data_IF_022698502396
#
_entry.id   IF_022698502396
#
_cell.length_a   1.000
_cell.length_b   1.000
_cell.length_c   1.000
_cell.angle_alpha   90.00
_cell.angle_beta   90.00
_cell.angle_gamma   90.00
#
_symmetry.space_group_name_H-M   'P 1'
#
loop_
_entity.id
_entity.type
_entity.pdbx_description
1 polymer ?
#
# COMPACT_ATOMS: atom_id res chain seq x y z
N UNK A 1 -15.53 -5.42 18.42
CA UNK A 1 -14.22 -6.49 19.12
C UNK A 1 -13.67 -5.69 19.81
N UNK A 2 -13.67 -5.45 20.53
CA UNK A 2 -11.80 -4.92 21.70
C UNK A 2 -10.73 -5.40 20.39
N UNK A 3 -9.67 -4.37 20.31
CA UNK A 3 -9.01 -4.69 19.42
C UNK A 3 -7.56 -5.50 20.58
N UNK A 4 -7.42 -6.50 20.55
CA UNK A 4 -6.37 -7.44 21.67
C UNK A 4 -5.15 -6.59 21.62
N UNK A 5 -4.51 -6.18 20.36
CA UNK A 5 -3.06 -6.30 20.30
C UNK A 5 -3.18 -5.48 19.19
N UNK A 6 -2.30 -4.16 19.08
CA UNK A 6 -1.68 -3.44 17.63
C UNK A 6 -1.86 -4.03 16.93
N UNK A 7 -1.13 -5.12 16.92
CA UNK A 7 -0.64 -6.06 15.70
C UNK A 7 -1.66 -7.06 15.10
N UNK A 8 -2.82 -6.60 15.83
CA UNK A 8 -4.25 -6.76 15.15
C UNK A 8 -5.02 -6.06 14.28
N UNK A 9 -4.36 -5.10 13.94
CA UNK A 9 -4.89 -4.17 13.13
C UNK A 9 -3.67 -3.65 11.30
N UNK A 10 -4.94 -4.57 10.75
CA UNK A 10 -3.85 -4.25 9.79
C UNK A 10 -4.41 -3.00 8.90
N UNK A 11 -3.65 -2.22 8.62
CA UNK A 11 -4.38 -0.98 7.86
C UNK A 11 -4.40 -0.87 7.05
N UNK A 12 -3.77 -1.38 5.56
CA UNK A 12 -4.16 -2.04 4.22
C UNK A 12 -3.36 -3.90 4.21
N UNK A 13 -4.86 -4.10 3.84
CA UNK A 13 -4.80 -5.49 2.97
C UNK A 13 -5.77 -5.93 1.85
N UNK A 14 -5.53 -7.05 1.12
CA UNK A 14 -6.12 -7.35 0.16
C UNK A 14 -7.35 -8.09 0.88
N UNK A 15 -8.69 -8.13 0.37
CA UNK A 15 -9.78 -9.23 0.85
C UNK A 15 -9.54 -10.16 0.43
N UNK A 16 -9.70 -11.52 0.53
CA UNK A 16 -10.11 -13.06 0.36
C UNK A 16 -9.45 -13.43 -0.83
N UNK A 17 -10.39 -12.14 -2.07
CA UNK A 17 -10.36 -12.93 -3.71
C UNK A 17 -9.01 -11.90 -4.40
N UNK A 18 -8.52 -10.94 -3.79
CA UNK A 18 -7.37 -9.93 -4.02
C UNK A 18 -7.89 -9.04 -4.97
N UNK A 19 -9.54 -9.03 -5.06
CA UNK A 19 -10.52 -8.22 -6.57
C UNK A 19 -10.54 -7.06 -5.77
N UNK A 20 -9.84 -6.61 -4.19
CA UNK A 20 -10.63 -5.20 -3.64
C UNK A 20 -9.49 -4.83 -2.33
N UNK A 21 -8.99 -3.85 -1.82
CA UNK A 21 -8.21 -3.12 -0.82
C UNK A 21 -9.03 -2.86 -0.13
N UNK A 22 -8.84 -3.59 1.08
CA UNK A 22 -9.41 -3.36 2.55
C UNK A 22 -8.74 -2.36 3.22
N UNK A 23 -9.16 -0.78 3.59
CA UNK A 23 -8.07 -0.07 4.45
C UNK A 23 -9.50 -0.13 5.39
N UNK A 24 -8.32 0.87 6.84
CA UNK A 24 -9.07 1.33 8.10
C UNK A 24 -8.80 2.84 7.29
N UNK A 25 -10.18 3.00 7.90
CA UNK A 25 -10.62 4.17 7.94
C UNK A 25 -9.94 5.13 9.03
N UNK A 26 -8.87 5.99 8.68
CA UNK A 26 -7.71 6.24 9.99
C UNK A 26 -8.67 7.93 10.00
N UNK A 27 -9.80 8.29 9.17
CA UNK A 27 -10.29 9.59 9.53
C UNK A 27 -11.11 9.33 10.73
N UNK A 28 -11.92 8.41 10.76
CA UNK A 28 -12.71 7.82 11.94
C UNK A 28 -12.00 7.52 13.42
N UNK A 29 -10.94 7.20 13.46
CA UNK A 29 -10.23 7.31 14.42
C UNK A 29 -10.26 8.21 15.71
N UNK A 30 -10.20 8.25 16.53
CA UNK A 30 -10.45 7.16 17.67
C UNK A 30 -11.87 6.75 17.69
N UNK A 31 -12.67 7.48 17.77
CA UNK A 31 -14.13 7.08 17.54
C UNK A 31 -14.68 5.90 17.10
N UNK A 32 -14.54 6.03 15.91
CA UNK A 32 -14.96 4.55 15.19
C UNK A 32 -13.88 4.07 14.72
N UNK A 33 -13.78 2.43 14.66
CA UNK A 33 -13.20 2.06 13.69
C UNK A 33 -13.68 1.08 12.45
N UNK A 34 -13.34 1.58 11.44
CA UNK A 34 -14.56 1.18 9.98
C UNK A 34 -13.49 0.79 8.96
N UNK A 35 -13.58 -0.41 8.33
CA UNK A 35 -12.90 -0.73 7.27
C UNK A 35 -13.31 -0.32 6.02
N UNK A 36 -12.84 0.01 4.97
CA UNK A 36 -13.51 0.27 3.43
C UNK A 36 -12.94 -0.46 2.48
N UNK A 37 -13.54 -1.69 1.77
CA UNK A 37 -13.48 -1.85 0.26
C UNK A 37 -13.00 -1.22 -0.63
N UNK A 38 -12.08 -0.86 -1.39
CA UNK A 38 -11.95 0.20 -2.59
C UNK A 38 -11.47 -0.95 -3.55
N UNK A 39 -12.52 -0.90 -5.04
CA UNK A 39 -12.45 -1.78 -6.11
C UNK A 39 -12.21 -0.98 -7.33
N UNK A 40 -12.12 0.49 -7.19
CA UNK A 40 -12.20 1.11 -8.46
C UNK A 40 -11.11 2.40 -8.13
N UNK A 41 -10.80 2.96 -9.42
CA UNK A 41 -9.81 3.83 -9.04
C UNK A 41 -10.08 5.07 -8.49
N UNK A 42 -11.68 4.96 -8.53
CA UNK A 42 -11.74 6.77 -8.04
C UNK A 42 -11.89 6.20 -6.65
N UNK A 43 -12.41 5.16 -5.80
CA UNK A 43 -12.25 4.75 -4.69
C UNK A 43 -10.70 4.62 -3.85
N UNK A 44 -10.36 4.18 -4.71
CA UNK A 44 -8.49 4.30 -3.97
C UNK A 44 -7.69 5.45 -4.28
N UNK A 45 -8.41 6.35 -5.28
CA UNK A 45 -7.92 8.00 -5.20
C UNK A 45 -7.97 8.76 -4.26
N UNK A 46 -10.00 8.41 -4.04
CA UNK A 46 -10.42 9.23 -2.82
C UNK A 46 -10.05 9.11 -1.07
N UNK A 47 -9.69 7.92 -1.19
CA UNK A 47 -9.09 7.00 0.17
C UNK A 47 -7.65 7.65 0.67
N UNK A 48 -6.68 7.74 -0.31
CA UNK A 48 -5.84 8.64 -0.62
C UNK A 48 -5.45 10.09 -0.19
N UNK A 49 -6.73 10.74 -1.13
CA UNK A 49 -6.32 12.00 -1.15
C UNK A 49 -7.45 12.57 0.21
N UNK A 50 -8.33 12.36 0.73
CA UNK A 50 -8.82 12.06 1.69
C UNK A 50 -8.23 11.84 3.47
N UNK A 51 -6.97 11.20 2.67
CA UNK A 51 -6.44 10.63 4.12
C UNK A 51 -7.45 9.97 5.08
N UNK A 52 -7.75 8.69 4.62
CA UNK A 52 -8.64 7.98 4.70
C UNK A 52 -7.49 6.47 5.31
N UNK A 53 -6.33 6.82 4.71
CA UNK A 53 -5.49 5.60 4.62
C UNK A 53 -4.30 7.26 4.69
N UNK A 54 -3.18 7.08 5.25
CA UNK A 54 -2.22 7.80 5.63
C UNK A 54 -0.70 7.51 6.44
N UNK A 55 0.33 8.20 6.18
CA UNK A 55 1.42 7.71 6.09
C UNK A 55 2.23 6.84 5.35
N UNK A 56 3.26 7.70 4.86
CA UNK A 56 4.07 7.51 3.78
C UNK A 56 4.00 5.88 2.79
N UNK A 57 4.65 4.94 4.15
CA UNK A 57 4.69 3.48 3.26
C UNK A 57 3.28 3.14 3.53
N UNK A 58 2.26 3.38 3.80
CA UNK A 58 0.68 2.79 4.01
C UNK A 58 0.62 3.62 2.64
N UNK A 59 0.25 4.67 2.00
CA UNK A 59 0.06 5.12 0.96
C UNK A 59 0.53 4.57 -0.53
N UNK A 60 1.70 4.09 0.25
CA UNK A 60 2.26 3.52 -1.28
C UNK A 60 1.92 1.94 -1.21
N UNK A 61 1.91 1.29 0.06
CA UNK A 61 1.30 -0.37 -0.05
C UNK A 61 -0.35 -0.05 -0.43
N UNK A 62 -0.92 0.86 -0.54
CA UNK A 62 -2.58 1.15 -0.82
C UNK A 62 -2.86 1.63 -2.90
N UNK A 63 -1.56 2.38 -2.45
CA UNK A 63 -1.23 2.32 -4.34
C UNK A 63 -0.96 1.58 -5.33
N UNK A 64 0.14 0.45 -4.33
CA UNK A 64 0.34 -0.66 -5.06
C UNK A 64 -0.45 -1.60 -5.29
N UNK A 65 -1.35 -2.04 -3.96
CA UNK A 65 -2.88 -2.95 -4.26
C UNK A 65 -3.75 -2.21 -4.91
N UNK A 66 -3.97 -0.84 -4.87
CA UNK A 66 -4.97 -0.44 -5.64
C UNK A 66 -4.79 -0.64 -7.49
N UNK A 67 -3.52 -0.21 -7.74
CA UNK A 67 -3.17 -0.09 -8.98
C UNK A 67 -3.38 -1.63 -9.66
N UNK A 68 -2.99 -2.85 -8.73
CA UNK A 68 -2.81 -4.41 -9.03
C UNK A 68 -4.98 -4.49 -8.95
N UNK A 69 -5.56 -3.92 -8.23
CA UNK A 69 -6.89 -4.51 -8.36
C UNK A 69 -7.28 -3.82 -9.69
N UNK A 70 -7.23 -2.62 -10.30
CA UNK A 70 -7.44 -2.14 -11.12
C UNK A 70 -6.96 -3.12 -12.36
N UNK A 71 -5.51 -2.75 -12.40
CA UNK A 71 -5.31 -3.76 -13.47
C UNK A 71 -5.54 -4.83 -13.67
N UNK A 72 -5.93 -6.17 -12.94
CA UNK A 72 -6.66 -7.43 -12.83
C UNK A 72 -7.96 -7.19 -13.52
N UNK A 73 -8.83 -6.18 -13.62
CA UNK A 73 -9.73 -5.89 -14.23
C UNK A 73 -10.08 -5.11 -15.83
N UNK A 74 -8.39 -5.11 -15.83
CA UNK A 74 -8.42 -4.52 -17.95
C UNK A 74 -8.76 -5.97 -18.63
N UNK A 75 -9.61 -6.12 -19.09
CA UNK A 75 -10.17 -7.14 -19.94
C UNK A 75 -9.44 -6.87 -21.32
N UNK A 76 -8.66 -7.19 -21.32
CA UNK A 76 -7.60 -7.56 -22.68
C UNK A 76 -6.15 -8.67 -22.35
N UNK A 77 -6.18 -9.08 -24.06
CA UNK A 77 -5.05 -9.91 -24.42
C UNK A 77 -3.59 -9.38 -24.73
N UNK A 78 -4.13 -8.09 -25.67
CA UNK A 78 -3.13 -7.12 -25.90
C UNK A 78 -2.08 -6.62 -25.12
N UNK A 79 -0.69 -6.58 -25.79
CA UNK A 79 -0.19 -5.61 -24.43
C UNK A 79 0.08 -4.39 -24.47
N UNK A 80 -0.14 -3.50 -25.56
CA UNK A 80 -0.49 -2.00 -26.17
C UNK A 80 -1.38 -1.45 -25.24
N UNK A 81 -2.70 -2.48 -25.47
CA UNK A 81 -3.88 -1.77 -24.76
C UNK A 81 -3.67 -1.65 -23.12
N UNK A 82 -3.09 -2.75 -22.86
CA UNK A 82 -2.86 -3.17 -21.27
C UNK A 82 -1.96 -1.76 -20.78
N UNK A 83 -1.00 -2.05 -21.11
CA UNK A 83 0.03 -0.49 -21.23
C UNK A 83 -0.68 0.64 -20.80
N UNK A 84 -0.71 0.95 -22.17
CA UNK A 84 -1.87 2.34 -22.05
C UNK A 84 -2.94 2.02 -21.13
N UNK A 85 -3.81 1.27 -20.49
CA UNK A 85 -4.69 1.67 -19.52
C UNK A 85 -4.09 1.46 -17.99
N UNK A 86 -3.07 0.71 -17.91
CA UNK A 86 -2.13 1.00 -16.54
C UNK A 86 -1.74 1.60 -16.66
N UNK A 87 -1.14 2.87 -17.41
CA UNK A 87 -0.29 4.02 -17.35
C UNK A 87 -1.17 4.96 -17.14
N UNK A 88 -2.79 5.10 -17.36
CA UNK A 88 -3.77 5.86 -17.42
C UNK A 88 -4.01 5.76 -15.98
N UNK A 89 -4.21 4.59 -15.08
CA UNK A 89 -4.53 4.36 -13.65
C UNK A 89 -3.48 5.01 -13.46
N UNK A 90 -1.87 4.59 -13.35
CA UNK A 90 -0.90 4.98 -12.43
C UNK A 90 -1.11 6.27 -12.33
N UNK A 91 -1.19 7.41 -13.67
CA UNK A 91 -1.27 8.74 -13.91
C UNK A 91 -2.63 9.19 -13.05
N UNK A 92 -3.83 8.74 -12.91
CA UNK A 92 -4.91 9.18 -12.02
C UNK A 92 -4.32 8.83 -10.91
N UNK A 93 -4.11 7.78 -10.61
CA UNK A 93 -4.30 7.29 -8.70
C UNK A 93 -2.52 8.55 -8.55
N UNK A 94 -1.43 8.90 -9.31
CA UNK A 94 -0.27 9.46 -8.81
C UNK A 94 -0.78 11.03 -8.22
N UNK A 95 -2.02 11.60 -8.84
CA UNK A 95 -2.58 12.73 -8.69
C UNK A 95 -3.42 12.66 -7.55
N UNK A 96 -3.86 11.58 -6.57
CA UNK A 96 -4.20 11.56 -5.63
C UNK A 96 -3.41 12.87 -4.32
N UNK A 97 -2.26 12.78 -4.53
CA UNK A 97 -1.02 12.96 -3.66
C UNK A 97 0.05 13.44 -4.11
N UNK A 98 0.13 14.81 -5.45
CA UNK A 98 1.74 14.69 -6.13
C UNK A 98 3.14 14.46 -5.60
N UNK A 99 3.06 14.92 -4.10
CA UNK A 99 4.01 15.34 -3.04
C UNK A 99 4.44 14.16 -2.30
N UNK A 100 3.76 13.00 -2.32
CA UNK A 100 4.07 11.80 -1.64
C UNK A 100 4.73 10.81 -2.28
N UNK A 101 6.25 11.07 -1.85
CA UNK A 101 7.31 10.14 -2.73
C UNK A 101 6.99 8.92 -2.77
N UNK A 102 6.68 7.70 -1.89
CA UNK A 102 6.75 6.67 -1.74
C UNK A 102 5.14 6.15 -2.74
N UNK A 103 4.12 7.04 -2.82
CA UNK A 103 2.96 7.19 -3.55
C UNK A 103 3.62 6.75 -5.20
N UNK A 104 4.15 7.39 -5.62
CA UNK A 104 5.07 7.58 -7.08
C UNK A 104 5.78 6.48 -7.26
N UNK A 105 6.41 6.40 -6.26
CA UNK A 105 7.70 5.43 -6.28
C UNK A 105 7.24 3.84 -6.13
N UNK A 106 6.39 3.95 -5.37
CA UNK A 106 5.44 2.16 -5.43
C UNK A 106 4.90 2.12 -6.81
N UNK A 107 3.85 3.09 -7.49
CA UNK A 107 3.44 2.86 -8.66
C UNK A 107 4.33 2.89 -9.96
N UNK A 108 5.57 3.71 -9.82
CA UNK A 108 6.82 3.44 -10.69
C UNK A 108 7.43 2.08 -10.56
N UNK A 109 7.53 1.38 -9.86
CA UNK A 109 7.55 0.44 -9.32
C UNK A 109 6.77 -0.95 -9.61
N UNK A 110 5.75 -0.97 -9.57
CA UNK A 110 4.81 -1.31 -10.22
C UNK A 110 4.88 -1.86 -12.03
N UNK A 111 4.74 -1.24 -12.53
CA UNK A 111 5.01 -0.16 -13.90
C UNK A 111 6.02 -0.76 -14.45
N UNK A 112 7.19 -1.22 -13.58
CA UNK A 112 8.69 -1.52 -13.89
C UNK A 112 8.18 -3.08 -13.80
N UNK A 113 7.40 -4.03 -13.78
CA UNK A 113 7.20 -5.33 -13.97
C UNK A 113 7.03 -5.31 -15.28
N UNK A 114 5.92 -4.64 -15.86
CA UNK A 114 5.66 -5.14 -17.28
C UNK A 114 6.93 -4.38 -18.30
N UNK A 115 7.69 -3.50 -17.96
CA UNK A 115 9.07 -3.17 -18.31
C UNK A 115 9.73 -4.17 -18.60
N UNK A 116 10.08 -5.04 -17.60
CA UNK A 116 11.06 -5.57 -17.15
C UNK A 116 11.17 -7.04 -17.84
N UNK A 117 9.72 -7.46 -18.01
CA UNK A 117 9.14 -9.06 -18.98
C UNK A 117 8.53 -8.42 -19.88
N UNK A 118 8.93 -7.91 -20.80
CA UNK A 118 8.17 -7.61 -22.23
C UNK A 118 7.55 -9.04 -23.30
N UNK A 119 8.52 -10.08 -22.74
CA UNK A 119 7.69 -11.14 -23.34
C UNK A 119 6.87 -12.18 -22.79
N UNK A 120 6.10 -11.97 -21.61
CA UNK A 120 5.05 -12.22 -20.88
C UNK A 120 3.79 -11.92 -21.39
N UNK A 121 2.72 -12.51 -21.22
CA UNK A 121 1.35 -12.17 -21.74
C UNK A 121 1.18 -11.73 -20.73
N UNK A 122 -0.33 -10.76 -20.88
CA UNK A 122 -1.01 -10.15 -19.94
C UNK A 122 -1.31 -11.06 -18.51
N UNK A 123 -1.65 -12.10 -18.66
CA UNK A 123 -2.34 -12.81 -17.68
C UNK A 123 -0.82 -13.14 -16.96
N UNK A 124 -0.02 -13.33 -17.31
CA UNK A 124 1.50 -13.54 -16.67
C UNK A 124 1.92 -12.02 -16.34
N UNK A 125 1.62 -10.78 -16.52
CA UNK A 125 1.70 -9.92 -16.13
C UNK A 125 1.03 -9.75 -14.66
N UNK A 126 -0.04 -9.79 -15.13
CA UNK A 126 -1.39 -9.95 -13.34
C UNK A 126 -0.56 -10.08 -12.52
N UNK A 127 -0.12 -11.60 -13.07
CA UNK A 127 0.56 -12.45 -11.28
C UNK A 127 1.61 -11.87 -11.27
N UNK A 128 2.39 -11.27 -11.78
CA UNK A 128 4.10 -11.02 -11.17
C UNK A 128 3.52 -9.36 -10.75
N UNK A 129 1.96 -8.32 -11.62
CA UNK A 129 1.86 -7.72 -10.19
C UNK A 129 1.23 -7.79 -9.22
N UNK A 130 0.40 -8.77 -8.92
CA UNK A 130 0.10 -9.45 -7.49
C UNK A 130 1.49 -9.76 -6.53
N UNK A 131 2.30 -10.59 -7.48
CA UNK A 131 3.44 -10.71 -6.36
C UNK A 131 4.21 -9.75 -5.71
N UNK A 132 4.01 -8.75 -6.67
CA UNK A 132 5.08 -7.34 -6.62
C UNK A 132 4.54 -6.56 -5.66
N UNK A 133 2.88 -6.53 -5.88
CA UNK A 133 2.33 -5.67 -4.56
C UNK A 133 2.04 -6.17 -2.90
N UNK A 134 2.87 -7.12 -3.09
CA UNK A 134 2.85 -8.30 -1.91
C UNK A 134 4.36 -7.92 -0.99
N UNK A 135 5.28 -8.33 -2.49
CA UNK A 135 6.59 -8.00 -1.94
C UNK A 135 6.92 -6.52 -1.60
N UNK A 136 6.23 -5.95 -1.91
CA UNK A 136 6.06 -3.97 -1.67
C UNK A 136 5.68 -3.89 -0.03
N UNK A 137 4.73 -4.26 0.00
CA UNK A 137 3.98 -4.49 1.95
C UNK A 137 5.08 -5.74 2.55
N UNK A 138 5.77 -6.68 2.55
CA UNK A 138 6.44 -7.82 2.94
C UNK A 138 8.01 -6.75 3.67
N UNK A 139 8.37 -6.09 2.36
CA UNK A 139 9.46 -5.76 2.39
C UNK A 139 9.48 -4.32 3.13
N UNK A 140 8.56 -3.18 3.69
CA UNK A 140 7.47 -2.43 4.53
C UNK A 140 8.20 -3.07 5.69
N UNK A 141 7.27 -4.08 6.35
CA UNK A 141 7.08 -4.99 7.41
C UNK A 141 8.34 -5.69 8.45
N UNK A 142 9.13 -6.04 6.80
CA UNK A 142 10.76 -6.30 7.25
C UNK A 142 11.20 -5.20 7.82
N UNK A 143 11.61 -4.12 7.04
CA UNK A 143 12.55 -2.95 7.36
C UNK A 143 11.53 -2.20 9.10
N UNK A 144 10.82 -2.35 8.83
CA UNK A 144 9.78 -1.89 10.01
C UNK A 144 10.55 -2.36 11.23
N UNK A 145 10.35 -4.33 11.41
CA UNK A 145 11.09 -4.98 12.23
C UNK A 145 12.38 -4.93 12.44
N UNK A 146 13.00 -4.36 11.36
CA UNK A 146 14.45 -4.77 11.61
C UNK A 146 15.05 -3.07 12.01
N UNK A 147 13.91 -2.30 12.03
CA UNK A 147 14.33 -0.56 12.82
C UNK A 147 14.16 -1.08 14.34
N UNK A 148 13.07 -1.60 14.29
CA UNK A 148 12.69 -2.17 15.89
C UNK A 148 14.00 -2.51 16.82
N UNK A 149 13.85 -3.83 16.00
CA UNK A 149 15.59 -4.85 16.64
C UNK A 149 16.67 -3.86 16.44
N UNK A 150 16.89 -3.72 15.52
CA UNK A 150 18.20 -2.80 15.59
C UNK A 150 18.23 -1.54 16.95
N UNK A 151 17.03 -0.97 17.25
CA UNK A 151 16.87 -0.22 17.97
C UNK A 151 16.91 -0.76 19.85
N UNK A 152 16.88 -2.26 19.72
CA UNK A 152 16.54 -2.58 21.14
C UNK A 152 18.16 -2.71 21.74
N UNK A 153 19.09 -2.77 20.64
CA UNK A 153 20.56 -2.38 21.40
C UNK A 153 20.83 -1.30 22.26
N UNK A 154 19.90 -0.34 21.52
CA UNK A 154 20.63 1.03 22.03
C UNK A 154 19.57 1.61 23.19
N UNK A 155 18.60 0.61 23.76
CA UNK A 155 17.25 1.47 24.38
C UNK A 155 17.79 0.50 25.69
N UNK A 156 17.62 1.70 27.26
CA UNK A 156 17.38 1.13 28.09
C UNK A 156 16.47 1.35 28.88
N UNK A 157 16.44 0.62 30.37
CA UNK A 157 15.41 1.17 31.41
C UNK A 157 15.37 2.51 31.80
N UNK A 158 13.84 3.07 31.59
CA UNK A 158 13.76 4.74 32.04
C UNK A 158 14.51 5.43 30.96
N UNK A 159 14.89 5.09 29.32
CA UNK A 159 14.74 6.42 28.43
C UNK A 159 13.86 6.71 27.90
N UNK A 160 14.03 7.83 27.58
CA UNK A 160 12.57 9.14 26.54
C UNK A 160 13.05 8.10 25.35
N UNK A 161 11.87 7.92 24.52
CA UNK A 161 11.86 8.27 22.83
C UNK A 161 11.51 9.05 22.53
N UNK A 162 11.82 10.22 21.53
CA UNK A 162 11.34 10.89 20.85
C UNK A 162 10.93 10.51 19.50
N UNK A 163 10.07 10.63 18.77
CA UNK A 163 9.41 10.10 17.44
C UNK A 163 9.30 11.33 16.69
N UNK A 164 9.23 11.53 15.37
CA UNK A 164 8.96 12.45 14.27
C UNK A 164 7.54 11.93 13.47
N UNK A 165 6.64 12.74 12.90
CA UNK A 165 5.60 12.58 12.01
C UNK A 165 4.90 11.22 12.52
N UNK A 166 4.09 10.48 11.58
CA UNK A 166 3.14 9.65 11.83
C UNK A 166 3.94 8.35 11.57
N UNK A 167 4.85 8.00 12.85
CA UNK A 167 6.07 7.02 12.81
C UNK A 167 5.37 5.69 13.52
N UNK A 168 4.12 5.27 13.93
CA UNK A 168 3.76 4.47 14.38
C UNK A 168 2.73 2.99 13.60
N UNK A 169 2.02 2.34 13.93
CA UNK A 169 1.55 0.99 12.89
C UNK A 169 0.72 1.11 12.02
N UNK A 170 -0.48 2.55 12.16
CA UNK A 170 -0.93 2.60 11.58
C UNK A 170 -0.50 3.66 10.41
N UNK A 171 0.84 3.89 9.98
CA UNK A 171 1.53 4.10 8.71
C UNK A 171 2.15 3.86 8.06
N UNK A 172 2.09 2.40 8.38
CA UNK A 172 2.91 1.42 7.59
C UNK A 172 1.93 0.16 7.44
N UNK A 173 3.06 -1.39 6.97
CA UNK A 173 2.27 -2.47 6.76
C UNK A 173 2.17 -3.08 8.17
N UNK A 174 2.94 -2.74 9.19
CA UNK A 174 3.31 -3.82 10.30
C UNK A 174 3.74 -2.93 11.05
N UNK A 175 4.12 -2.79 12.42
CA UNK A 175 4.73 -2.26 13.52
C UNK A 175 5.05 -0.94 13.76
N UNK A 176 5.75 -0.35 12.83
CA UNK A 176 5.68 1.10 12.97
C UNK A 176 7.23 1.06 13.00
N UNK A 177 7.69 2.69 12.94
CA UNK A 177 9.39 3.09 12.31
C UNK A 177 9.97 4.08 13.71
N UNK A 178 9.04 3.98 14.64
CA UNK A 178 9.07 4.24 16.13
C UNK A 178 9.22 2.88 17.12
#
# INVERSE_FOLDING_TARGET
RMIQTLSDLKTVRFNEQADGVIILDQTLLPGKEAYLTLTTAEEIWDAIYKLKVRGAPAIGIAAAYGIYVCARRIDTVEKSVFVNEFRKIKEYLAGSRPTAVNLVAALNRMERVLVAHPTLSVPEWKELLYKEAIAIREEDAAACRQIGENCLELLRPGMGILTHCNAGHLAVSEYGTA
#
